data_IF_596541183124
#
_entry.id   IF_596541183124
#
_cell.length_a   1.000
_cell.length_b   1.000
_cell.length_c   1.000
_cell.angle_alpha   90.00
_cell.angle_beta   90.00
_cell.angle_gamma   90.00
#
_symmetry.space_group_name_H-M   'P 1'
#
loop_
_entity.id
_entity.type
_entity.pdbx_description
1 polymer ?
#
# COMPACT_ATOMS: atom_id res chain seq x y z
N UNK A 1 16.66 47.39 2.44
CA UNK A 1 16.75 45.92 1.56
C UNK A 1 16.26 45.01 3.15
N UNK A 2 16.33 45.38 4.44
CA UNK A 2 16.08 44.68 5.45
C UNK A 2 14.75 44.36 6.16
N UNK A 3 13.94 45.21 5.89
CA UNK A 3 12.37 44.48 5.89
C UNK A 3 12.41 43.71 4.76
N UNK A 4 12.60 43.24 3.49
CA UNK A 4 12.17 41.94 2.63
C UNK A 4 12.72 41.10 3.41
N UNK A 5 13.82 40.86 4.21
CA UNK A 5 14.37 39.95 4.58
C UNK A 5 13.58 39.36 6.00
N UNK A 6 13.07 40.38 6.96
CA UNK A 6 12.11 40.29 7.95
C UNK A 6 10.33 39.61 7.60
N UNK A 7 10.51 39.88 6.89
CA UNK A 7 9.03 39.90 5.85
C UNK A 7 8.95 38.16 5.41
N UNK A 8 9.88 37.93 4.66
CA UNK A 8 10.96 36.44 4.32
C UNK A 8 10.39 35.70 5.47
N UNK A 9 11.74 35.66 6.48
CA UNK A 9 11.53 34.96 7.91
C UNK A 9 9.83 34.89 8.22
N UNK A 10 9.47 35.73 8.35
CA UNK A 10 7.89 35.65 8.74
C UNK A 10 7.01 34.69 7.65
N UNK A 11 6.83 34.92 6.77
CA UNK A 11 6.08 34.18 5.82
C UNK A 11 7.11 32.69 5.51
N UNK A 12 7.83 32.33 5.95
CA UNK A 12 8.74 31.10 6.34
C UNK A 12 8.06 30.42 7.24
N UNK A 13 8.55 31.02 8.58
CA UNK A 13 7.96 30.82 9.84
C UNK A 13 6.04 30.29 9.87
N UNK A 14 5.62 30.88 8.90
CA UNK A 14 3.93 30.73 9.06
C UNK A 14 3.59 29.42 8.29
N UNK A 15 4.77 29.53 6.89
CA UNK A 15 4.34 28.48 6.06
C UNK A 15 4.65 27.12 6.57
N UNK A 16 5.80 27.18 7.58
CA UNK A 16 5.97 25.98 8.09
C UNK A 16 5.27 25.46 9.61
N UNK A 17 5.04 26.83 10.02
CA UNK A 17 3.88 26.29 11.08
C UNK A 17 2.38 25.98 10.80
N UNK A 18 2.23 26.34 9.45
CA UNK A 18 0.96 25.83 8.71
C UNK A 18 1.09 24.33 8.15
N UNK A 19 2.37 24.18 7.53
CA UNK A 19 2.84 22.75 7.21
C UNK A 19 2.47 21.89 8.53
N UNK A 20 3.27 22.01 9.65
CA UNK A 20 2.95 21.16 10.83
C UNK A 20 1.97 21.13 11.55
N UNK A 21 0.82 22.31 11.48
CA UNK A 21 -0.11 22.09 11.95
C UNK A 21 -1.62 21.11 11.41
N UNK A 22 -1.09 21.16 9.62
CA UNK A 22 -1.78 20.31 8.50
C UNK A 22 -1.16 19.14 8.50
N UNK A 23 -0.33 18.57 9.45
CA UNK A 23 0.46 17.61 9.31
C UNK A 23 -0.12 17.01 10.96
N UNK A 24 0.24 17.31 11.95
CA UNK A 24 -0.42 16.66 13.42
C UNK A 24 -1.29 16.94 13.68
N UNK A 25 -2.18 17.62 13.03
CA UNK A 25 -3.69 17.85 13.43
C UNK A 25 -4.91 17.66 12.53
N UNK A 26 -4.68 17.12 11.37
CA UNK A 26 -5.29 16.31 10.21
C UNK A 26 -5.44 14.88 10.70
N UNK A 27 -6.73 14.37 10.68
CA UNK A 27 -7.02 12.84 10.99
C UNK A 27 -6.09 12.09 9.88
N UNK A 28 -5.67 11.14 10.40
CA UNK A 28 -4.40 10.13 9.99
C UNK A 28 -4.63 10.31 8.06
N UNK A 29 -5.80 9.63 8.16
CA UNK A 29 -6.28 9.72 6.60
C UNK A 29 -5.74 10.85 5.86
N UNK A 30 -5.56 11.91 6.06
CA UNK A 30 -5.18 13.10 5.27
C UNK A 30 -3.25 12.73 5.35
N UNK A 31 -2.60 12.42 5.68
CA UNK A 31 -1.12 12.23 5.97
C UNK A 31 -1.24 11.21 4.02
N UNK A 32 -2.07 10.58 3.91
CA UNK A 32 -2.09 9.19 2.89
C UNK A 32 -2.38 10.56 1.75
N UNK A 33 -2.55 11.43 2.04
CA UNK A 33 -3.12 12.43 0.80
C UNK A 33 -1.88 13.80 0.34
N UNK A 34 -0.98 13.48 1.17
CA UNK A 34 0.17 14.73 0.59
C UNK A 34 1.05 13.64 -0.69
N UNK A 35 1.96 14.19 -1.34
CA UNK A 35 2.50 13.79 -2.98
C UNK A 35 3.38 13.02 -2.31
N UNK A 36 4.07 12.95 -0.97
CA UNK A 36 5.24 12.22 -0.61
C UNK A 36 4.71 10.75 -0.13
N UNK A 37 3.43 10.79 0.06
CA UNK A 37 2.53 9.28 0.39
C UNK A 37 1.56 9.14 -0.74
N UNK A 38 1.61 9.36 -2.03
CA UNK A 38 0.83 9.12 -3.40
C UNK A 38 1.59 7.76 -3.84
N UNK A 39 2.72 7.41 -2.88
CA UNK A 39 3.29 5.81 -4.02
C UNK A 39 2.81 5.01 -2.53
N UNK A 40 2.59 5.03 -1.33
CA UNK A 40 2.24 4.00 -0.70
C UNK A 40 1.51 3.73 -1.09
N UNK A 41 1.55 1.93 -1.72
CA UNK A 41 0.46 0.80 -1.83
C UNK A 41 0.58 0.04 -0.52
N UNK A 42 -0.41 -0.74 -0.47
CA UNK A 42 -0.11 -1.51 0.61
C UNK A 42 -1.29 -2.69 0.19
N UNK A 43 -0.88 -3.91 0.57
CA UNK A 43 -2.06 -4.99 -0.05
C UNK A 43 -1.95 -5.76 1.47
N UNK A 44 -3.43 -6.20 1.51
CA UNK A 44 -3.55 -7.11 2.70
C UNK A 44 -4.88 -8.37 1.95
N UNK A 45 -4.27 -9.64 1.91
CA UNK A 45 -4.63 -10.42 0.91
C UNK A 45 -4.78 -11.53 2.32
N UNK A 46 -5.93 -12.47 2.23
CA UNK A 46 -6.40 -14.12 2.76
C UNK A 46 -6.19 -14.68 1.66
N UNK A 47 -5.44 -15.42 1.70
CA UNK A 47 -5.25 -16.70 0.66
C UNK A 47 -5.28 -17.90 1.32
N UNK A 48 -5.79 -18.92 0.70
CA UNK A 48 -5.83 -20.25 1.10
C UNK A 48 -5.48 -20.99 0.06
N UNK A 49 -5.35 -22.34 0.11
CA UNK A 49 -5.03 -23.53 -1.00
C UNK A 49 -6.47 -23.95 -1.37
N UNK A 50 -7.19 -24.00 -2.37
CA UNK A 50 -8.09 -24.24 -3.43
C UNK A 50 -8.06 -25.85 -2.67
N UNK A 51 -7.27 -26.92 -2.69
CA UNK A 51 -7.27 -28.30 -2.58
C UNK A 51 -7.53 -28.45 -0.97
N UNK A 52 -6.85 -27.98 -0.12
CA UNK A 52 -6.51 -28.65 1.26
C UNK A 52 -7.22 -27.67 1.89
N UNK A 53 -7.97 -26.42 1.48
CA UNK A 53 -8.46 -25.32 2.35
C UNK A 53 -7.70 -24.37 3.47
N UNK A 54 -7.10 -25.10 3.92
CA UNK A 54 -5.47 -24.56 4.10
C UNK A 54 -4.98 -23.44 3.91
N UNK A 55 -5.23 -22.17 5.19
CA UNK A 55 -4.54 -21.00 4.53
C UNK A 55 -3.28 -21.07 4.22
N UNK A 56 -2.91 -19.85 3.45
CA UNK A 56 -1.79 -19.40 3.07
C UNK A 56 -1.02 -18.42 3.40
N UNK A 57 0.06 -17.87 4.19
CA UNK A 57 0.37 -16.71 4.66
C UNK A 57 1.81 -16.58 3.70
N UNK A 58 0.97 -15.41 2.94
CA UNK A 58 1.72 -14.95 1.84
C UNK A 58 3.49 -14.85 2.37
N UNK A 59 3.29 -13.96 3.90
CA UNK A 59 4.47 -13.47 4.01
C UNK A 59 5.91 -14.71 4.64
N UNK A 60 5.28 -15.78 4.81
CA UNK A 60 5.96 -16.97 4.40
C UNK A 60 6.82 -16.97 2.92
N UNK A 61 6.57 -16.78 2.25
CA UNK A 61 6.81 -16.50 1.00
C UNK A 61 8.02 -15.67 0.12
N UNK A 62 7.40 -14.50 0.97
CA UNK A 62 8.34 -13.02 0.93
C UNK A 62 9.73 -13.34 0.75
N UNK A 63 10.42 -12.62 0.18
CA UNK A 63 11.97 -12.68 0.41
C UNK A 63 11.56 -10.84 1.40
N UNK A 64 12.87 -10.96 2.20
CA UNK A 64 12.75 -9.53 3.01
C UNK A 64 12.76 -8.40 2.70
N UNK A 65 13.20 -8.50 1.19
CA UNK A 65 13.41 -7.10 0.82
C UNK A 65 12.19 -6.84 -0.56
N UNK A 66 11.56 -7.65 -0.59
CA UNK A 66 10.48 -7.42 -1.50
C UNK A 66 8.82 -7.33 -0.40
N UNK A 67 8.56 -5.73 -0.99
CA UNK A 67 7.29 -5.51 0.02
C UNK A 67 6.77 -5.51 -1.20
N UNK A 68 5.18 -5.83 -1.03
CA UNK A 68 4.52 -6.28 -1.74
C UNK A 68 3.30 -5.14 -1.46
N UNK A 69 3.59 -4.14 -2.59
CA UNK A 69 2.94 -2.86 -2.23
C UNK A 69 1.96 -2.80 -3.93
N UNK A 70 2.29 -3.83 -4.76
CA UNK A 70 1.44 -3.73 -5.82
C UNK A 70 0.66 -5.08 -6.48
N UNK A 71 -0.39 -4.58 -7.08
CA UNK A 71 -1.01 -6.39 -7.54
C UNK A 71 -0.30 -7.15 -8.53
N UNK A 72 0.69 -5.88 -9.12
CA UNK A 72 1.57 -6.90 -10.13
C UNK A 72 2.41 -8.47 -8.99
N UNK A 73 3.12 -7.60 -7.99
CA UNK A 73 3.78 -8.30 -7.26
C UNK A 73 2.52 -9.65 -6.17
N UNK A 74 1.64 -9.46 -5.58
CA UNK A 74 0.37 -10.56 -5.32
C UNK A 74 0.48 -11.68 -6.94
N UNK A 75 0.28 -11.10 -8.37
CA UNK A 75 0.08 -11.54 -8.86
C UNK A 75 1.18 -12.76 -9.66
N UNK A 76 2.42 -12.81 -9.28
CA UNK A 76 4.08 -12.99 -9.15
C UNK A 76 3.92 -14.06 -7.81
N UNK A 77 4.06 -13.91 -6.38
CA UNK A 77 3.97 -14.43 -5.94
C UNK A 77 2.28 -15.81 -5.84
N UNK A 78 1.09 -15.37 -6.66
CA UNK A 78 0.65 -16.40 -6.59
C UNK A 78 1.04 -17.47 -7.95
N UNK A 79 1.82 -16.82 -8.78
CA UNK A 79 2.22 -17.58 -9.93
C UNK A 79 3.82 -18.62 -9.33
N UNK A 80 4.33 -18.34 -8.35
CA UNK A 80 5.47 -18.78 -7.61
C UNK A 80 4.53 -19.94 -6.93
N UNK A 81 3.81 -19.74 -6.36
CA UNK A 81 3.13 -20.85 -5.18
C UNK A 81 2.45 -21.85 -6.08
N UNK A 82 1.63 -21.29 -7.35
CA UNK A 82 1.47 -23.00 -8.40
C UNK A 82 2.54 -23.08 -9.16
N UNK A 83 3.76 -22.45 -9.28
CA UNK A 83 4.79 -22.88 -10.48
C UNK A 83 5.90 -23.72 -9.64
N UNK A 84 6.08 -23.35 -8.05
CA UNK A 84 6.92 -23.93 -7.22
C UNK A 84 6.88 -24.70 -6.14
N UNK A 85 5.55 -24.51 -5.42
CA UNK A 85 5.06 -25.18 -4.21
C UNK A 85 3.58 -26.44 -5.16
N UNK A 86 3.27 -26.10 -6.31
CA UNK A 86 2.17 -26.79 -6.75
C UNK A 86 0.87 -26.64 -6.06
N UNK A 87 1.10 -25.18 -5.38
CA UNK A 87 -0.24 -24.74 -4.46
C UNK A 87 -1.36 -23.74 -5.47
N UNK A 88 -2.24 -24.21 -5.25
CA UNK A 88 -3.59 -23.39 -6.27
C UNK A 88 -4.08 -22.12 -5.18
N UNK A 89 -3.51 -21.17 -5.06
CA UNK A 89 -4.02 -20.47 -4.04
C UNK A 89 -5.46 -19.39 -4.23
N UNK A 90 -6.71 -19.60 -4.21
CA UNK A 90 -7.63 -18.40 -3.94
C UNK A 90 -8.08 -17.78 -2.89
N UNK A 91 -8.62 -16.75 -2.89
CA UNK A 91 -8.89 -15.79 -1.86
C UNK A 91 -9.19 -14.46 -1.97
N UNK A 92 -9.12 -13.68 -0.99
CA UNK A 92 -9.97 -12.12 -1.16
C UNK A 92 -8.92 -11.35 -0.32
N UNK A 93 -8.79 -10.09 -0.45
CA UNK A 93 -8.14 -8.70 -0.45
C UNK A 93 -8.09 -7.26 -0.87
N UNK A 94 -7.32 -6.45 -0.10
CA UNK A 94 -7.57 -5.19 -0.61
C UNK A 94 -7.08 -4.75 -0.90
N UNK A 95 -6.39 -4.05 -2.12
CA UNK A 95 -5.60 -3.16 -2.29
C UNK A 95 -6.14 -1.87 -2.38
N UNK A 96 -4.84 -1.34 -1.33
CA UNK A 96 -4.85 0.12 -1.49
C UNK A 96 -3.69 0.62 -2.49
N UNK A 97 -4.82 1.51 -3.35
CA UNK A 97 -3.26 2.17 -4.44
C UNK A 97 -3.68 3.76 -3.81
N UNK A 98 -3.39 4.63 -4.31
CA UNK A 98 -2.80 6.02 -3.94
C UNK A 98 -4.44 6.58 -4.18
N UNK A 99 -5.56 7.33 -3.08
CA UNK A 99 -6.41 7.79 -2.61
C UNK A 99 -7.38 6.58 -3.02
N UNK A 100 -7.40 5.45 -2.86
CA UNK A 100 -8.33 4.48 -3.92
C UNK A 100 -8.36 3.46 -3.02
N UNK A 101 -9.57 2.53 -2.88
CA UNK A 101 -9.29 1.02 -2.28
C UNK A 101 -10.09 0.06 -2.68
N UNK A 102 -9.40 -0.89 -3.63
CA UNK A 102 -9.82 -1.34 -4.43
C UNK A 102 -9.79 -2.95 -3.77
N UNK A 103 -11.09 -3.50 -3.72
CA UNK A 103 -11.39 -5.12 -3.41
C UNK A 103 -10.85 -5.77 -4.71
N UNK A 104 -10.12 -6.66 -4.04
CA UNK A 104 -9.51 -7.76 -4.90
C UNK A 104 -10.18 -9.71 -4.44
N UNK A 105 -10.06 -10.49 -5.72
CA UNK A 105 -10.40 -11.54 -5.32
C UNK A 105 -9.08 -12.56 -5.92
N UNK A 106 -8.62 -13.23 -5.54
CA UNK A 106 -7.92 -14.53 -6.40
C UNK A 106 -8.77 -15.60 -6.38
N UNK A 107 -8.57 -15.62 -7.83
CA UNK A 107 -9.29 -17.20 -8.34
C UNK A 107 -8.51 -17.56 -9.13
N UNK A 108 -7.99 -18.97 -9.31
CA UNK A 108 -7.65 -19.99 -9.97
C UNK A 108 -6.30 -19.36 -10.29
N UNK A 109 -5.20 -18.71 -9.18
CA UNK A 109 -4.22 -18.23 -9.47
C UNK A 109 -3.97 -16.70 -10.50
N UNK A 110 -5.96 -15.78 -10.74
CA UNK A 110 -5.61 -14.80 -11.20
C UNK A 110 -6.26 -14.35 -10.13
N UNK A 111 -6.11 -12.66 -10.19
CA UNK A 111 -6.22 -11.30 -9.16
C UNK A 111 -7.71 -10.66 -10.33
N UNK A 112 -9.10 -10.37 -9.83
CA UNK A 112 -9.64 -10.04 -10.30
C UNK A 112 -10.50 -8.89 -9.35
N UNK A 113 -10.58 -7.98 -9.83
CA UNK A 113 -11.38 -6.67 -9.04
C UNK A 113 -13.06 -7.40 -8.25
N UNK A 114 -13.12 -7.31 -7.09
CA UNK A 114 -14.22 -7.92 -6.84
C UNK A 114 -15.58 -6.79 -6.37
#
# INVERSE_FOLDING_TARGET
>A
MVINDIAAAVLACAAVGWLVWRGFFTAPGSFGSWAMFSHIGACHVRLHDVRDGQPVCPWEYEAPQDFFTSPDALRSLVRYLDEEHGRQVAGDGVVLAPFTRIRIRVVNGRIVRA
#
